data_IF_593658139077
#
_entry.id   IF_593658139077
#
_cell.length_a   1.000
_cell.length_b   1.000
_cell.length_c   1.000
_cell.angle_alpha   90.00
_cell.angle_beta   90.00
_cell.angle_gamma   90.00
#
_symmetry.space_group_name_H-M   'P 1'
#
loop_
_entity.id
_entity.type
_entity.pdbx_description
1 polymer ?
#
# COMPACT_ATOMS: atom_id res chain seq x y z
N UNK A 1 10.74 -2.11 -7.71
CA UNK A 1 10.39 -0.66 -9.43
C UNK A 1 9.13 -0.02 -8.73
N UNK A 2 7.99 -0.36 -8.43
CA UNK A 2 6.49 0.88 -8.31
C UNK A 2 7.97 2.50 -7.13
N UNK A 3 8.23 1.74 -6.12
CA UNK A 3 8.91 2.78 -5.09
C UNK A 3 9.79 3.74 -6.37
N UNK A 4 10.55 3.31 -6.86
CA UNK A 4 11.84 3.55 -7.46
C UNK A 4 11.23 4.64 -8.33
N UNK A 5 10.42 4.31 -9.20
CA UNK A 5 9.14 4.59 -10.50
C UNK A 5 8.86 6.02 -9.91
N UNK A 6 8.18 5.99 -8.31
CA UNK A 6 7.99 7.02 -7.77
C UNK A 6 8.73 8.34 -7.36
N UNK A 7 9.88 7.59 -7.35
CA UNK A 7 10.86 8.66 -6.68
C UNK A 7 11.51 8.58 -5.85
N UNK A 8 11.38 7.38 -4.62
CA UNK A 8 12.45 6.63 -3.94
C UNK A 8 13.98 7.31 -3.65
N UNK A 9 14.36 7.61 -2.54
CA UNK A 9 16.11 7.30 -2.79
C UNK A 9 17.05 6.18 -2.76
N UNK A 10 17.89 6.37 -3.18
CA UNK A 10 18.49 4.98 -3.09
C UNK A 10 18.62 4.24 -1.55
N UNK A 11 18.87 4.95 -0.15
CA UNK A 11 18.56 5.24 0.80
C UNK A 11 17.35 4.45 1.30
N UNK A 12 16.40 5.00 0.76
CA UNK A 12 15.12 4.31 0.94
C UNK A 12 14.43 2.90 -0.01
N UNK A 13 14.99 2.88 -1.28
CA UNK A 13 14.89 1.58 -1.62
C UNK A 13 15.51 0.91 -0.59
N UNK A 14 17.29 0.98 -0.25
CA UNK A 14 17.78 -0.09 1.01
C UNK A 14 17.06 -0.30 1.80
N UNK A 15 16.29 0.38 2.34
CA UNK A 15 15.81 0.42 3.57
C UNK A 15 14.56 -0.64 3.20
N UNK A 16 13.47 -0.48 2.20
CA UNK A 16 12.45 -1.41 1.37
C UNK A 16 13.03 -2.61 0.98
N UNK A 17 14.00 -2.72 0.70
CA UNK A 17 14.78 -4.27 0.54
C UNK A 17 15.48 -4.91 1.44
N UNK A 18 15.31 -4.11 2.82
CA UNK A 18 15.90 -4.82 3.90
C UNK A 18 14.75 -5.30 4.59
N UNK A 19 13.76 -4.82 4.60
CA UNK A 19 12.48 -5.25 5.13
C UNK A 19 12.53 -6.60 5.68
N UNK A 20 11.45 -7.14 6.70
CA UNK A 20 11.54 -8.32 6.98
C UNK A 20 9.89 -8.86 6.88
N UNK A 21 9.18 -9.47 5.44
CA UNK A 21 8.19 -9.83 5.35
C UNK A 21 7.83 -11.43 5.73
N UNK A 22 6.45 -11.36 6.70
CA UNK A 22 5.92 -11.98 7.86
C UNK A 22 4.56 -12.07 7.55
N UNK A 23 4.19 -13.54 7.72
CA UNK A 23 2.58 -13.51 7.81
C UNK A 23 2.01 -14.45 8.93
N UNK A 24 1.45 -13.56 10.13
CA UNK A 24 0.39 -13.85 11.33
C UNK A 24 -0.96 -14.00 11.16
N UNK A 25 -1.76 -14.17 11.97
CA UNK A 25 -2.60 -14.08 12.48
C UNK A 25 -2.80 -12.69 13.26
N UNK A 26 -3.31 -11.71 12.13
CA UNK A 26 -3.39 -10.12 13.37
C UNK A 26 -5.20 -10.21 14.08
N UNK A 27 -5.34 -9.21 14.90
CA UNK A 27 -6.11 -9.27 15.65
C UNK A 27 -7.36 -8.36 14.68
N UNK A 28 -8.65 -8.51 14.81
CA UNK A 28 -9.17 -7.37 14.13
C UNK A 28 -9.76 -7.39 13.05
N UNK A 29 -9.37 -5.97 12.58
CA UNK A 29 -9.61 -5.88 11.21
C UNK A 29 -8.37 -5.51 10.59
N UNK A 30 -7.53 -5.89 11.06
CA UNK A 30 -5.82 -5.61 10.41
C UNK A 30 -5.90 -6.23 9.43
N UNK A 31 -5.20 -5.82 8.28
CA UNK A 31 -4.76 -6.25 6.79
C UNK A 31 -3.23 -6.72 6.99
N UNK A 32 -2.50 -5.26 7.67
CA UNK A 32 -0.97 -5.25 7.74
C UNK A 32 -0.76 -4.49 9.24
N UNK A 33 1.26 -4.98 9.52
CA UNK A 33 1.13 -3.82 10.30
C UNK A 33 2.74 -3.82 10.18
N UNK A 34 3.74 -2.89 10.32
CA UNK A 34 4.67 -2.07 9.78
C UNK A 34 5.32 -1.66 11.53
N UNK A 35 6.58 -2.26 11.96
CA UNK A 35 7.64 -1.93 13.22
C UNK A 35 8.87 -1.72 13.02
N UNK A 36 9.47 -1.34 13.41
CA UNK A 36 11.43 -1.42 13.05
C UNK A 36 11.88 -1.65 11.68
N UNK A 37 12.10 -2.09 11.18
CA UNK A 37 12.48 -2.96 10.06
C UNK A 37 12.00 -4.64 9.34
N UNK A 38 10.51 -4.50 10.12
CA UNK A 38 9.38 -5.74 9.75
C UNK A 38 8.29 -5.58 9.02
N UNK A 39 7.58 -6.04 8.53
CA UNK A 39 6.13 -6.28 8.15
C UNK A 39 5.26 -7.57 8.23
N UNK A 40 4.13 -7.66 8.90
CA UNK A 40 3.02 -8.54 9.46
C UNK A 40 1.76 -8.17 8.29
N UNK A 41 1.57 -9.35 7.23
CA UNK A 41 0.61 -9.20 6.52
C UNK A 41 -0.55 -10.15 7.46
N UNK A 42 -1.89 -10.06 7.46
CA UNK A 42 -2.50 -11.21 8.60
C UNK A 42 -2.66 -12.08 7.01
N UNK A 43 -2.76 -13.47 7.76
CA UNK A 43 -3.05 -14.66 7.28
C UNK A 43 -4.23 -15.00 5.90
N UNK A 44 -5.53 -14.06 6.58
CA UNK A 44 -6.94 -13.85 5.99
C UNK A 44 -7.07 -12.85 5.53
N UNK A 45 -7.00 -11.74 5.32
CA UNK A 45 -6.78 -10.65 5.33
C UNK A 45 -8.35 -10.35 6.38
N UNK A 46 -8.47 -10.25 7.48
CA UNK A 46 -9.26 -10.22 8.48
C UNK A 46 -10.74 -10.86 7.83
N UNK A 47 -10.09 -11.67 7.06
CA UNK A 47 -11.33 -13.02 6.68
C UNK A 47 -12.01 -12.43 5.45
N UNK A 48 -11.17 -11.95 4.88
CA UNK A 48 -11.89 -10.80 3.36
C UNK A 48 -11.16 -11.92 2.42
N UNK A 49 -10.04 -12.18 2.34
CA UNK A 49 -9.37 -13.09 1.78
C UNK A 49 -8.36 -11.92 0.67
N UNK A 50 -7.25 -12.40 0.40
CA UNK A 50 -6.04 -11.72 -0.01
C UNK A 50 -6.24 -12.43 -1.69
N UNK A 51 -6.03 -10.91 -2.98
CA UNK A 51 -5.94 -11.08 -4.13
C UNK A 51 -4.79 -11.04 -4.01
N UNK A 52 -3.88 -11.86 -4.52
CA UNK A 52 -2.47 -11.74 -5.18
C UNK A 52 -2.08 -12.06 -6.77
N UNK A 53 -1.94 -10.53 -7.21
CA UNK A 53 -1.88 -10.16 -8.45
C UNK A 53 -0.50 -11.23 -9.20
N UNK A 54 -0.74 -11.60 -10.04
CA UNK A 54 0.34 -12.67 -10.76
C UNK A 54 1.53 -11.61 -11.98
N UNK A 55 0.59 -10.29 -11.86
CA UNK A 55 0.84 -9.38 -13.18
C UNK A 55 1.14 -7.82 -12.92
N UNK A 56 1.63 -7.71 -11.44
CA UNK A 56 1.37 -6.45 -10.24
C UNK A 56 1.75 -5.40 -11.66
N UNK A 57 2.49 -5.16 -12.66
CA UNK A 57 3.06 -3.91 -13.58
C UNK A 57 1.93 -3.30 -14.19
N UNK A 58 0.66 -4.54 -14.68
CA UNK A 58 -0.56 -4.28 -15.66
C UNK A 58 -1.57 -3.53 -15.10
N UNK A 59 -1.94 -4.17 -13.91
CA UNK A 59 -3.31 -3.78 -13.41
C UNK A 59 -4.32 -4.68 -14.17
N UNK A 60 -4.73 -5.42 -14.71
CA UNK A 60 -5.51 -5.96 -15.87
C UNK A 60 -6.64 -6.48 -14.82
N UNK A 61 -7.03 -6.71 -13.84
CA UNK A 61 -8.07 -7.03 -13.04
C UNK A 61 -8.88 -5.87 -12.87
N UNK A 62 -8.10 -4.39 -13.28
CA UNK A 62 -9.05 -3.56 -12.48
C UNK A 62 -9.30 -2.45 -13.93
N UNK A 63 -10.16 -1.20 -13.23
CA UNK A 63 -10.84 -0.74 -14.36
C UNK A 63 -10.89 0.74 -13.47
N UNK A 64 -10.27 1.91 -14.51
CA UNK A 64 -10.60 3.18 -13.68
C UNK A 64 -11.88 3.59 -13.68
N UNK A 65 -12.27 3.67 -11.93
CA UNK A 65 -13.82 4.25 -11.95
C UNK A 65 -13.50 5.89 -11.35
N UNK A 66 -13.49 6.81 -11.84
CA UNK A 66 -12.69 7.66 -11.55
C UNK A 66 -11.85 8.56 -11.02
N UNK A 67 -10.85 7.85 -11.21
CA UNK A 67 -9.20 8.25 -10.52
C UNK A 67 -9.09 6.69 -9.93
N UNK A 68 -9.72 5.77 -9.45
CA UNK A 68 -9.87 4.66 -8.42
C UNK A 68 -9.62 3.95 -9.26
N UNK A 69 -8.02 2.76 -9.06
CA UNK A 69 -9.05 1.03 -9.47
C UNK A 69 -9.55 0.47 -8.52
N UNK A 70 -10.72 0.75 -9.67
CA UNK A 70 -11.77 -0.76 -8.60
C UNK A 70 -11.18 -2.16 -9.95
N UNK A 71 -11.73 -3.22 -8.78
CA UNK A 71 -11.82 -4.67 -9.37
C UNK A 71 -12.75 -4.59 -10.61
N UNK A 72 -12.49 -5.47 -11.59
CA UNK A 72 -14.01 -5.36 -12.70
C UNK A 72 -14.68 -6.47 -12.21
N UNK A 73 -15.89 -6.40 -12.03
CA UNK A 73 -17.10 -6.89 -11.50
C UNK A 73 -16.92 -8.39 -11.87
N UNK A 74 -17.11 -9.79 -10.80
CA UNK A 74 -16.82 -11.04 -10.75
C UNK A 74 -15.48 -11.12 -11.37
N UNK A 75 -14.47 -10.27 -11.74
CA UNK A 75 -13.30 -10.89 -11.72
C UNK A 75 -12.42 -11.26 -10.44
N UNK A 76 -11.49 -11.88 -10.86
CA UNK A 76 -10.36 -12.24 -9.41
C UNK A 76 -10.50 -11.43 -8.42
N UNK A 77 -10.07 -10.12 -8.35
CA UNK A 77 -9.64 -9.29 -7.56
C UNK A 77 -10.78 -8.85 -6.82
N UNK A 78 -12.15 -9.13 -7.66
CA UNK A 78 -13.36 -8.43 -7.01
C UNK A 78 -13.96 -9.20 -5.34
N UNK A 79 -13.62 -8.45 -4.41
CA UNK A 79 -14.49 -8.75 -3.06
C UNK A 79 -13.16 -8.89 -2.28
N UNK A 80 -11.71 -9.27 -3.00
CA UNK A 80 -10.91 -9.25 -2.22
C UNK A 80 -9.86 -8.17 -1.32
N UNK A 81 -9.16 -8.47 -0.48
CA UNK A 81 -8.16 -7.37 -0.36
C UNK A 81 -6.79 -7.39 -1.19
N UNK A 82 -6.38 -6.28 -1.52
CA UNK A 82 -4.97 -6.38 -2.48
C UNK A 82 -3.97 -6.48 -1.57
N UNK A 83 -3.61 -7.46 -2.11
CA UNK A 83 -2.06 -7.76 -1.29
C UNK A 83 -0.88 -6.80 -1.45
N UNK A 84 -0.51 -6.18 -2.85
CA UNK A 84 0.34 -5.03 -3.58
C UNK A 84 0.06 -3.95 -2.57
N UNK A 85 -1.07 -3.42 -2.57
CA UNK A 85 -1.68 -2.30 -1.82
C UNK A 85 -1.40 -2.23 -0.27
N UNK A 86 -1.62 -3.20 0.32
CA UNK A 86 -1.28 -3.69 1.46
C UNK A 86 0.36 -3.50 1.77
N UNK A 87 0.89 -4.38 1.27
CA UNK A 87 2.33 -3.96 1.40
C UNK A 87 2.81 -2.74 1.20
N UNK A 88 2.51 -2.22 -0.25
CA UNK A 88 2.94 -0.93 -0.70
C UNK A 88 2.44 0.09 0.60
N UNK A 89 1.24 0.33 1.27
CA UNK A 89 0.93 0.61 2.43
C UNK A 89 2.28 0.74 3.87
N UNK A 90 2.22 -0.56 3.96
CA UNK A 90 3.34 -0.93 5.50
C UNK A 90 4.81 -0.13 4.75
N UNK A 91 4.90 -0.60 3.68
CA UNK A 91 6.38 0.02 3.21
C UNK A 91 6.73 1.70 3.47
N UNK A 92 5.24 2.38 3.33
CA UNK A 92 5.21 4.01 3.37
C UNK A 92 5.35 3.78 5.31
N UNK A 93 4.94 3.15 6.33
CA UNK A 93 5.02 3.24 7.23
C UNK A 93 6.16 2.65 7.79
N UNK A 94 7.16 1.72 7.04
CA UNK A 94 8.38 1.69 7.45
C UNK A 94 9.13 2.82 7.04
N UNK A 95 8.98 3.58 5.87
CA UNK A 95 9.36 4.84 5.22
C UNK A 95 9.61 6.43 6.10
N UNK A 96 8.75 6.03 7.34
CA UNK A 96 8.18 6.82 8.58
C UNK A 96 6.85 7.39 8.37
N UNK A 97 6.01 7.20 7.38
CA UNK A 97 4.76 7.62 7.17
C UNK A 97 3.49 7.46 8.23
N UNK A 98 2.80 8.26 8.85
CA UNK A 98 2.21 7.66 9.40
C UNK A 98 0.86 7.92 8.93
N UNK A 99 -0.76 7.14 9.04
CA UNK A 99 -1.82 7.39 8.30
C UNK A 99 -2.13 8.65 7.93
N UNK A 100 -2.91 9.11 6.32
CA UNK A 100 -3.10 9.96 6.15
C UNK A 100 -4.28 10.66 6.39
N UNK A 101 -4.93 11.64 7.05
CA UNK A 101 -6.14 11.95 7.82
C UNK A 101 -7.22 12.27 7.20
N UNK A 102 -6.81 12.49 5.26
CA UNK A 102 -8.01 13.39 4.37
C UNK A 102 -8.78 12.70 3.48
N UNK A 103 -7.81 12.36 2.42
CA UNK A 103 -7.85 11.49 1.23
C UNK A 103 -7.79 9.89 1.24
N UNK A 104 -9.06 9.89 0.98
CA UNK A 104 -9.30 8.37 1.51
C UNK A 104 -8.88 7.43 -0.10
N UNK A 105 -8.48 8.09 -0.76
CA UNK A 105 -7.10 7.76 -2.44
C UNK A 105 -5.97 7.59 -2.18
N UNK A 106 -5.49 8.11 -0.88
CA UNK A 106 -4.15 8.21 -0.79
C UNK A 106 -3.88 6.26 -0.42
N UNK A 107 -2.57 6.03 -0.85
CA UNK A 107 -1.71 4.89 -0.28
C UNK A 107 -2.00 4.97 1.47
N UNK A 108 -1.53 5.85 1.94
CA UNK A 108 -1.25 5.71 3.85
C UNK A 108 -2.76 6.04 3.77
N UNK A 109 -3.49 6.20 3.73
CA UNK A 109 -5.28 6.19 4.35
C UNK A 109 -5.22 5.03 5.02
N UNK A 110 -5.96 5.12 5.85
CA UNK A 110 -6.11 4.00 7.58
C UNK A 110 -6.83 2.83 6.86
N UNK A 111 -7.59 2.49 5.68
CA UNK A 111 -8.17 1.64 5.30
C UNK A 111 -8.23 1.52 3.59
N UNK A 112 -8.66 0.12 3.46
CA UNK A 112 -8.77 0.16 1.67
C UNK A 112 -9.81 -1.10 1.85
N UNK A 113 -10.79 -0.70 0.52
CA UNK A 113 -11.64 -1.20 0.25
C UNK A 113 -11.46 -2.56 -0.57
N UNK A 114 -12.15 -3.32 -0.23
CA UNK A 114 -12.16 -4.70 -0.96
C UNK A 114 -12.15 -4.12 -3.02
N UNK A 115 -11.88 -5.09 -3.30
CA UNK A 115 -10.92 -4.87 -4.84
C UNK A 115 -10.65 -3.78 -5.15
N UNK A 116 -10.34 -2.65 -3.68
CA UNK A 116 -9.54 -1.49 -4.48
C UNK A 116 -8.15 -1.65 -4.94
N UNK A 117 -7.80 -0.55 -5.54
CA UNK A 117 -5.80 -0.52 -5.75
C UNK A 117 -5.75 0.66 -5.62
N UNK A 118 -4.74 0.68 -4.49
CA UNK A 118 -3.85 2.06 -4.90
C UNK A 118 -2.53 1.92 -5.46
N UNK A 119 -2.19 2.63 -5.93
CA UNK A 119 -1.22 2.96 -6.62
C UNK A 119 0.08 3.84 -6.03
N UNK A 120 1.60 3.65 -6.40
CA UNK A 120 2.55 3.93 -5.65
C UNK A 120 2.64 5.17 -6.62
N UNK A 121 2.41 6.31 -6.73
CA UNK A 121 2.67 7.13 -7.70
C UNK A 121 3.73 8.66 -7.11
N UNK A 122 4.28 9.08 -8.20
CA UNK A 122 4.95 10.07 -7.36
C UNK A 122 4.35 11.32 -6.33
N UNK A 123 3.10 11.66 -7.11
CA UNK A 123 2.25 12.08 -6.12
C UNK A 123 1.90 11.20 -4.45
N UNK A 124 1.68 10.06 -5.02
CA UNK A 124 1.81 9.69 -3.05
C UNK A 124 3.18 9.85 -3.08
N UNK A 125 4.27 9.88 -3.58
CA UNK A 125 5.50 9.90 -3.06
C UNK A 125 5.80 11.69 -2.26
N UNK A 126 5.36 12.43 -3.31
CA UNK A 126 5.23 13.92 -2.89
C UNK A 126 4.45 14.40 -1.72
N UNK A 127 2.96 13.95 -2.11
CA UNK A 127 2.38 14.13 -0.61
C UNK A 127 2.62 13.43 0.54
N UNK A 128 3.46 12.74 0.56
CA UNK A 128 4.79 11.74 1.53
C UNK A 128 5.63 12.84 1.95
N UNK A 129 6.21 13.42 1.06
CA UNK A 129 7.40 14.24 1.69
C UNK A 129 7.18 15.85 1.64
N UNK A 130 5.82 16.57 1.22
CA UNK A 130 5.56 17.77 1.79
C UNK A 130 5.68 18.32 2.78
N UNK A 131 5.58 16.95 3.76
CA UNK A 131 5.16 17.52 5.65
C UNK A 131 7.22 17.38 5.85
N UNK A 132 8.13 17.12 5.02
CA UNK A 132 9.47 17.51 5.80
C UNK A 132 10.16 18.74 5.44
N UNK A 133 9.24 19.64 4.85
CA UNK A 133 10.06 21.23 4.85
C UNK A 133 8.95 22.16 4.99
N UNK A 134 9.16 23.12 6.22
CA UNK A 134 8.81 24.48 6.64
C UNK A 134 9.04 24.53 8.07
N UNK A 135 10.20 24.58 8.36
CA UNK A 135 10.82 25.46 9.79
C UNK A 135 12.28 25.72 9.81
N UNK A 136 11.98 26.68 8.63
CA UNK A 136 13.16 27.79 8.54
C UNK A 136 13.17 28.95 10.02
N UNK A 137 14.18 28.85 10.72
CA UNK A 137 14.60 29.87 11.82
C UNK A 137 15.69 30.16 11.21
#
# INVERSE_FOLDING_TARGET
QQFADAGASAEQLAKLSSAQVSIADLPGDQVGEAGGNAITLDANAAGLGWFIDATPTVDEEFVDARGRLQATAGGDASGRMDALTAIAHEFGHLLGFEHSAGDEDSLMFEWLQLGQRKRVTSESLDDLFANEQTWDW
#
